data_IF_419394880319
#
_entry.id   IF_419394880319
#
_cell.length_a   1.000
_cell.length_b   1.000
_cell.length_c   1.000
_cell.angle_alpha   90.00
_cell.angle_beta   90.00
_cell.angle_gamma   90.00
#
_symmetry.space_group_name_H-M   'P 1'
#
loop_
_entity.id
_entity.type
_entity.pdbx_description
1 polymer ?
#
# COMPACT_ATOMS: atom_id res chain seq x y z
N UNK A 1 -20.14 -56.58 -5.07
CA UNK A 1 -20.55 -55.38 -6.20
C UNK A 1 -20.01 -54.27 -4.87
N UNK A 2 -19.41 -53.78 -4.56
CA UNK A 2 -18.90 -52.99 -3.05
C UNK A 2 -18.76 -51.34 -4.07
N UNK A 3 -19.98 -50.54 -3.16
CA UNK A 3 -19.56 -49.42 -3.74
C UNK A 3 -18.91 -48.41 -2.98
N UNK A 4 -17.87 -48.13 -3.08
CA UNK A 4 -17.11 -47.06 -2.61
C UNK A 4 -17.58 -45.45 -3.22
N UNK A 5 -17.49 -44.83 -1.33
CA UNK A 5 -18.60 -43.65 -1.24
C UNK A 5 -17.21 -42.76 -0.76
N UNK A 6 -17.06 -42.05 -1.83
CA UNK A 6 -15.51 -40.77 -2.09
C UNK A 6 -16.16 -39.76 -1.21
N UNK A 7 -15.19 -39.50 0.00
CA UNK A 7 -15.79 -38.87 0.93
C UNK A 7 -15.48 -37.71 0.32
N UNK A 8 -16.09 -36.48 -0.39
CA UNK A 8 -15.90 -35.20 -0.51
C UNK A 8 -15.35 -34.51 0.70
N UNK A 9 -14.13 -34.00 1.23
CA UNK A 9 -13.58 -33.05 1.90
C UNK A 9 -13.55 -31.60 1.10
N UNK A 10 -15.11 -31.37 1.85
CA UNK A 10 -15.20 -29.70 1.64
C UNK A 10 -14.24 -29.30 2.76
N UNK A 11 -13.10 -28.23 2.13
CA UNK A 11 -12.75 -27.60 3.16
C UNK A 11 -13.71 -26.41 3.54
N UNK A 12 -13.95 -26.35 4.69
CA UNK A 12 -14.85 -25.12 4.92
C UNK A 12 -13.48 -23.84 5.36
N UNK A 13 -14.41 -22.78 4.42
CA UNK A 13 -13.27 -21.37 5.04
C UNK A 13 -13.38 -21.38 6.19
N UNK A 14 -12.35 -20.29 6.69
CA UNK A 14 -11.94 -20.34 7.89
C UNK A 14 -13.15 -19.40 8.51
N UNK A 15 -14.04 -19.94 9.21
CA UNK A 15 -15.14 -18.65 9.68
C UNK A 15 -14.54 -18.48 11.26
N UNK A 16 -13.43 -17.12 10.96
CA UNK A 16 -12.83 -16.66 11.83
C UNK A 16 -14.16 -16.49 13.05
N UNK A 17 -13.65 -16.58 14.34
CA UNK A 17 -14.17 -16.43 15.46
C UNK A 17 -14.72 -14.65 15.36
N UNK A 18 -15.79 -14.17 15.23
CA UNK A 18 -16.20 -12.65 15.15
C UNK A 18 -15.39 -12.02 16.66
N UNK A 19 -15.46 -12.96 17.39
CA UNK A 19 -14.41 -12.49 19.04
C UNK A 19 -13.53 -12.39 18.82
N UNK A 20 -12.46 -12.85 18.19
CA UNK A 20 -10.79 -12.97 17.94
C UNK A 20 -10.91 -11.13 17.12
N UNK A 21 -11.59 -10.98 15.84
CA UNK A 21 -11.76 -9.56 15.57
C UNK A 21 -11.63 -8.60 16.39
N UNK A 22 -13.11 -8.93 17.53
CA UNK A 22 -13.29 -7.77 18.53
C UNK A 22 -12.36 -7.53 19.38
N UNK A 23 -11.72 -8.65 19.57
CA UNK A 23 -10.09 -8.78 20.73
C UNK A 23 -9.17 -7.78 19.65
N UNK A 24 -8.94 -8.26 18.78
CA UNK A 24 -7.76 -7.36 18.15
C UNK A 24 -7.86 -6.21 17.56
N UNK A 25 -9.77 -5.61 17.73
CA UNK A 25 -9.94 -4.45 17.78
C UNK A 25 -9.83 -3.06 18.94
N UNK A 26 -9.82 -4.09 20.15
CA UNK A 26 -9.57 -4.19 21.64
C UNK A 26 -8.06 -3.48 21.73
N UNK A 27 -6.92 -3.85 21.35
CA UNK A 27 -5.96 -3.36 21.22
C UNK A 27 -5.33 -2.53 19.85
N UNK A 28 -6.48 -2.65 18.91
CA UNK A 28 -6.21 -1.40 17.76
C UNK A 28 -6.51 -0.06 18.72
N UNK A 29 -5.91 0.81 18.03
CA UNK A 29 -5.93 2.46 18.02
C UNK A 29 -7.41 2.58 17.24
N UNK A 30 -8.64 3.19 17.78
CA UNK A 30 -9.39 3.67 16.97
C UNK A 30 -8.56 4.55 15.98
N UNK A 31 -9.58 5.08 14.42
CA UNK A 31 -9.40 5.78 13.75
C UNK A 31 -9.26 6.78 13.79
N UNK A 32 -9.79 7.58 14.45
CA UNK A 32 -9.80 9.19 14.72
C UNK A 32 -8.47 9.71 15.66
N UNK A 33 -8.63 8.80 16.62
CA UNK A 33 -7.16 9.08 17.32
C UNK A 33 -5.61 8.60 16.63
N UNK A 34 -6.02 7.81 15.78
CA UNK A 34 -4.64 6.87 14.82
C UNK A 34 -4.58 8.18 14.06
N UNK A 35 -5.60 8.92 13.08
CA UNK A 35 -4.94 10.29 12.16
C UNK A 35 -4.72 11.30 13.06
N UNK A 36 -5.24 11.73 14.32
CA UNK A 36 -4.73 12.53 14.93
C UNK A 36 -2.56 12.30 15.47
N UNK A 37 -2.89 11.31 15.79
CA UNK A 37 -1.15 10.66 16.14
C UNK A 37 -0.33 10.50 14.71
N UNK A 38 -0.99 10.34 13.81
CA UNK A 38 0.25 10.43 12.45
C UNK A 38 0.34 11.49 11.91
N UNK A 39 -0.87 12.60 12.04
CA UNK A 39 -0.33 14.13 11.43
C UNK A 39 0.37 14.73 13.04
N UNK A 40 0.36 14.55 13.74
CA UNK A 40 1.82 14.82 15.03
C UNK A 40 2.69 14.24 15.16
N UNK A 41 3.36 12.90 14.42
CA UNK A 41 4.58 12.66 14.01
C UNK A 41 4.80 13.20 12.81
N UNK A 42 4.16 13.09 12.13
CA UNK A 42 4.35 13.99 10.44
C UNK A 42 5.55 15.31 11.12
N UNK A 43 5.07 15.97 11.78
CA UNK A 43 5.92 17.36 12.58
C UNK A 43 7.06 17.13 12.71
N UNK A 44 7.63 16.13 12.89
CA UNK A 44 8.95 15.73 12.81
C UNK A 44 9.72 15.27 11.80
N UNK A 45 8.80 14.89 10.82
CA UNK A 45 9.55 14.82 9.42
C UNK A 45 9.99 16.60 8.89
N UNK A 46 10.79 16.35 7.40
CA UNK A 46 10.97 17.25 6.78
C UNK A 46 9.91 18.25 6.01
N UNK A 47 9.91 19.31 5.90
CA UNK A 47 9.10 19.76 5.47
C UNK A 47 7.84 19.13 3.59
N UNK A 48 8.88 18.41 3.04
CA UNK A 48 8.61 18.18 2.12
C UNK A 48 7.89 16.76 1.94
N UNK A 49 8.35 15.83 2.85
CA UNK A 49 8.04 15.03 3.51
C UNK A 49 6.76 15.03 3.83
N UNK A 50 6.90 16.32 4.91
CA UNK A 50 5.44 16.10 5.54
C UNK A 50 4.15 16.51 4.77
N UNK A 51 4.43 17.47 4.29
CA UNK A 51 3.37 17.70 2.90
C UNK A 51 2.59 17.03 2.27
N UNK A 52 3.56 15.90 1.80
CA UNK A 52 3.30 15.01 0.77
C UNK A 52 2.60 13.50 1.85
N UNK A 53 3.21 13.40 3.01
CA UNK A 53 2.69 12.61 3.55
C UNK A 53 1.50 13.07 4.61
N UNK A 54 1.27 14.48 4.71
CA UNK A 54 -0.02 14.72 5.13
C UNK A 54 -1.34 14.47 4.56
N UNK A 55 -0.79 14.95 3.11
CA UNK A 55 -2.05 15.05 2.26
C UNK A 55 -2.74 13.59 1.59
N UNK A 56 -1.73 12.72 1.67
CA UNK A 56 -1.49 11.09 1.62
C UNK A 56 -2.55 10.55 2.55
N UNK A 57 -2.09 10.91 3.98
CA UNK A 57 -2.93 10.52 5.28
C UNK A 57 -4.18 11.26 4.97
N UNK A 58 -5.00 12.45 5.12
CA UNK A 58 -5.97 13.03 4.52
C UNK A 58 -6.83 12.59 3.56
N UNK A 59 -6.53 12.25 2.49
CA UNK A 59 -6.96 11.48 1.01
C UNK A 59 -7.17 10.03 1.62
N UNK A 60 -6.49 9.11 2.24
CA UNK A 60 -6.75 8.01 2.36
C UNK A 60 -8.10 7.46 3.58
N UNK A 61 -7.71 8.70 5.11
CA UNK A 61 -8.48 8.08 5.44
C UNK A 61 -9.97 9.26 5.48
N UNK A 62 -10.28 9.71 4.65
CA UNK A 62 -11.58 10.46 3.71
C UNK A 62 -12.38 9.35 2.59
N UNK A 63 -10.97 8.26 1.95
CA UNK A 63 -11.52 7.43 1.12
C UNK A 63 -11.92 5.99 2.00
N UNK A 64 -11.81 5.86 2.97
CA UNK A 64 -12.26 4.78 4.16
C UNK A 64 -13.25 5.14 5.34
N UNK A 65 -13.73 6.40 5.18
CA UNK A 65 -14.90 6.90 6.23
C UNK A 65 -16.01 6.07 6.40
N UNK A 66 -15.96 5.61 5.11
CA UNK A 66 -17.36 4.94 4.76
C UNK A 66 -17.31 3.47 4.65
N UNK A 67 -16.40 3.23 5.03
CA UNK A 67 -16.10 1.75 5.31
C UNK A 67 -16.96 0.76 6.19
N UNK A 68 -18.11 -0.34 6.08
CA UNK A 68 -18.60 -0.12 7.56
C UNK A 68 -18.03 -2.19 7.72
N UNK A 69 -17.26 -2.69 6.79
CA UNK A 69 -16.96 -3.94 7.10
C UNK A 69 -15.78 -3.92 8.20
N UNK A 70 -16.05 -4.45 9.52
CA UNK A 70 -15.29 -4.43 10.57
C UNK A 70 -13.51 -5.30 10.28
N UNK A 71 -13.61 -5.99 9.35
CA UNK A 71 -12.41 -6.55 8.94
C UNK A 71 -11.47 -5.38 8.46
N UNK A 72 -12.11 -4.88 7.36
CA UNK A 72 -11.54 -3.92 6.75
C UNK A 72 -10.88 -2.47 7.72
N UNK A 73 -11.62 -2.26 8.71
CA UNK A 73 -11.65 -1.21 9.14
C UNK A 73 -10.49 -1.66 10.65
N UNK A 74 -10.65 -2.89 10.98
CA UNK A 74 -9.12 -3.57 11.86
C UNK A 74 -8.15 -3.40 11.18
N UNK A 75 -7.88 -4.40 9.43
CA UNK A 75 -6.99 -4.28 8.55
C UNK A 75 -6.40 -2.91 8.51
N UNK A 76 -6.97 -1.60 8.04
CA UNK A 76 -6.43 -0.32 8.02
C UNK A 76 -5.66 -0.17 9.07
N UNK A 77 -6.19 0.27 10.33
CA UNK A 77 -5.73 0.57 11.85
C UNK A 77 -5.06 0.11 11.72
N UNK A 78 -4.69 -1.40 11.66
CA UNK A 78 -3.40 -2.05 11.90
C UNK A 78 -2.83 -2.04 11.06
N UNK A 79 -2.46 -1.40 9.71
CA UNK A 79 -1.29 -1.18 8.86
C UNK A 79 -0.92 0.20 8.91
N UNK A 80 -1.83 1.33 9.46
CA UNK A 80 -1.50 3.01 10.31
C UNK A 80 -0.85 2.93 10.99
N UNK A 81 -1.42 1.49 12.04
CA UNK A 81 -0.87 2.09 13.31
C UNK A 81 1.11 1.04 13.09
N UNK A 82 1.53 0.53 12.31
CA UNK A 82 2.37 -0.08 12.10
C UNK A 82 3.41 1.16 11.35
N UNK A 83 2.34 1.67 10.44
CA UNK A 83 3.19 3.01 9.89
C UNK A 83 3.61 3.62 11.08
N UNK A 84 2.82 4.25 12.14
CA UNK A 84 3.18 5.39 12.73
C UNK A 84 3.76 5.12 14.24
N UNK A 85 4.32 3.38 14.24
CA UNK A 85 5.39 3.05 14.65
C UNK A 85 7.03 2.64 14.19
N UNK A 86 6.62 2.90 12.68
CA UNK A 86 7.73 2.85 12.05
C UNK A 86 8.37 4.66 12.18
N UNK A 87 7.39 5.67 11.78
CA UNK A 87 7.82 6.95 12.02
C UNK A 87 8.28 7.26 13.86
N UNK A 88 8.05 6.53 14.64
CA UNK A 88 8.04 7.03 15.54
C UNK A 88 10.02 5.96 15.83
N UNK A 89 10.13 5.04 15.25
CA UNK A 89 11.54 4.24 15.29
C UNK A 89 12.38 4.99 14.60
N UNK A 90 11.82 5.48 13.57
CA UNK A 90 13.06 6.21 12.70
C UNK A 90 13.29 7.91 13.29
N UNK A 91 12.52 8.61 14.20
CA UNK A 91 12.54 9.45 14.79
C UNK A 91 13.93 9.42 15.55
N UNK A 92 13.69 8.24 16.61
CA UNK A 92 14.95 7.51 17.11
C UNK A 92 16.47 7.31 16.64
N UNK A 93 16.31 7.30 15.83
CA UNK A 93 17.53 7.42 14.76
C UNK A 93 18.51 8.50 14.41
N UNK A 94 19.20 9.48 15.08
CA UNK A 94 19.79 10.47 15.29
C UNK A 94 20.63 9.61 13.90
N UNK A 95 20.98 10.52 12.56
CA UNK A 95 21.83 10.05 11.70
C UNK A 95 21.58 8.56 10.71
N UNK A 96 20.43 8.08 11.65
CA UNK A 96 19.84 6.86 10.77
C UNK A 96 19.24 7.26 9.32
N UNK A 97 20.03 6.79 8.41
CA UNK A 97 20.01 7.21 6.73
C UNK A 97 18.20 6.71 6.58
N UNK A 98 17.40 7.76 6.14
CA UNK A 98 16.66 7.12 5.72
C UNK A 98 16.42 6.96 4.35
N UNK A 99 16.86 5.46 3.73
CA UNK A 99 16.72 4.88 3.20
C UNK A 99 18.71 5.04 2.98
N UNK A 100 19.20 3.74 2.28
CA UNK A 100 20.76 3.39 2.46
C UNK A 100 21.20 3.91 1.65
N UNK A 101 22.28 4.60 0.87
CA UNK A 101 23.22 5.28 0.28
C UNK A 101 23.22 4.20 -0.96
N UNK A 102 22.75 4.78 -2.28
CA UNK A 102 22.97 3.54 -3.52
C UNK A 102 23.90 3.51 -3.86
N UNK A 103 24.22 2.19 -3.96
CA UNK A 103 25.73 1.56 -3.97
C UNK A 103 26.35 2.42 -4.93
N UNK A 104 27.61 3.32 -5.45
CA UNK A 104 27.96 3.85 -6.68
C UNK A 104 28.06 3.37 -8.08
N UNK A 105 28.37 2.00 -8.04
CA UNK A 105 27.81 0.92 -9.06
C UNK A 105 26.69 0.88 -9.48
N UNK A 106 25.62 0.91 -8.73
CA UNK A 106 24.39 0.90 -9.15
C UNK A 106 24.29 2.00 -9.70
N UNK A 107 24.56 3.05 -9.24
CA UNK A 107 24.05 4.66 -10.03
C UNK A 107 24.63 4.75 -11.43
N UNK A 108 26.05 4.28 -11.39
CA UNK A 108 26.34 4.26 -12.90
C UNK A 108 25.74 3.60 -13.77
N UNK A 109 25.32 2.47 -13.44
CA UNK A 109 24.47 1.12 -14.41
C UNK A 109 23.21 1.76 -14.82
N UNK A 110 22.22 2.67 -13.71
CA UNK A 110 21.35 3.84 -13.77
C UNK A 110 20.97 4.70 -14.80
N UNK A 111 22.87 5.33 -15.13
CA UNK A 111 23.08 6.28 -15.74
C UNK A 111 23.23 5.31 -16.81
N UNK A 112 23.86 4.54 -17.61
CA UNK A 112 24.19 3.90 -18.49
C UNK A 112 23.03 3.44 -19.33
N UNK A 113 22.22 2.52 -18.67
CA UNK A 113 20.72 2.41 -18.64
C UNK A 113 19.39 3.59 -19.56
N UNK A 114 19.93 4.69 -18.25
CA UNK A 114 18.51 5.83 -18.80
C UNK A 114 19.40 6.50 -20.63
N UNK A 115 20.96 6.20 -20.66
CA UNK A 115 21.39 6.77 -22.00
C UNK A 115 21.12 5.75 -23.11
N UNK A 116 20.78 4.26 -22.62
CA UNK A 116 20.81 3.35 -24.18
C UNK A 116 19.08 3.98 -23.89
N UNK A 117 18.79 3.75 -22.97
CA UNK A 117 17.05 4.10 -23.05
C UNK A 117 16.73 5.27 -23.97
N UNK A 118 17.67 6.27 -23.53
CA UNK A 118 17.16 7.14 -24.69
C UNK A 118 17.68 7.53 -26.01
N UNK A 119 18.36 6.80 -26.45
CA UNK A 119 18.90 6.27 -27.83
C UNK A 119 17.88 5.21 -28.34
N UNK A 120 17.30 4.79 -27.74
CA UNK A 120 16.20 3.95 -28.28
C UNK A 120 14.63 4.48 -28.36
N UNK A 121 14.66 5.32 -27.16
CA UNK A 121 13.28 6.28 -27.19
C UNK A 121 12.86 6.80 -28.60
N UNK A 122 12.63 6.28 -29.23
CA UNK A 122 11.54 6.72 -30.81
C UNK A 122 10.35 7.56 -30.16
N UNK A 123 10.12 8.70 -30.51
CA UNK A 123 8.98 9.66 -29.95
C UNK A 123 7.78 9.29 -30.20
N UNK A 124 7.81 8.46 -31.33
CA UNK A 124 6.76 8.41 -32.55
C UNK A 124 6.00 7.28 -32.33
N UNK A 125 7.02 6.25 -31.79
CA UNK A 125 6.60 4.80 -30.92
C UNK A 125 6.10 4.96 -30.16
N UNK A 126 6.64 6.11 -29.11
CA UNK A 126 5.97 6.36 -27.79
C UNK A 126 4.52 6.75 -27.42
N UNK A 127 4.26 7.47 -28.76
CA UNK A 127 2.69 7.93 -28.89
C UNK A 127 1.84 7.34 -29.29
N UNK A 128 2.06 5.99 -29.15
CA UNK A 128 0.81 4.89 -29.36
C UNK A 128 -0.55 5.54 -29.65
N UNK A 129 -0.86 6.02 -30.84
CA UNK A 129 -2.18 6.20 -30.80
C UNK A 129 -3.54 4.75 -30.52
N UNK A 130 -4.69 5.08 -29.57
CA UNK A 130 -5.32 3.85 -29.51
C UNK A 130 -5.42 3.22 -30.55
N UNK A 131 -5.64 1.68 -30.69
CA UNK A 131 -6.32 1.38 -31.92
C UNK A 131 -7.38 1.24 -32.33
N UNK A 132 -7.47 1.86 -33.50
CA UNK A 132 -8.71 2.02 -34.17
C UNK A 132 -9.70 1.09 -33.45
N UNK A 133 -11.07 1.57 -32.69
CA UNK A 133 -11.94 0.96 -32.33
C UNK A 133 -12.34 0.29 -33.89
N UNK A 134 -12.60 -1.07 -33.37
CA UNK A 134 -13.38 -2.34 -34.57
C UNK A 134 -14.79 -1.67 -34.18
N UNK A 135 -15.27 -1.20 -35.37
CA UNK A 135 -16.25 -0.41 -36.11
C UNK A 135 -17.75 -1.93 -35.61
N UNK A 136 -17.88 -1.62 -35.00
CA UNK A 136 -19.31 -2.87 -34.71
C UNK A 136 -20.18 -2.75 -35.82
N UNK A 137 -19.55 -3.09 -37.42
CA UNK A 137 -20.38 -3.18 -38.00
C UNK A 137 -20.09 -4.33 -38.88
N UNK A 138 -21.00 -5.48 -38.50
CA UNK A 138 -21.51 -6.16 -39.04
C UNK A 138 -22.61 -7.07 -38.04
N UNK A 139 -23.92 -6.66 -38.13
CA UNK A 139 -24.90 -7.64 -38.21
C UNK A 139 -25.23 -8.44 -36.99
#
# INVERSE_FOLDING_TARGET
MHRTVIRCLAQGAPNTPMGEVQAAAKTLMPPIPLYRALLRAHRNLPPEMRSLGDDYVKSEFRRHQKIDNPLQIVGFCSQWKMYLDSLHMDQFKPGGSRGQALDPKLIDKLYELKLAASEVFDPERAQARPPPKKDESDS
#
